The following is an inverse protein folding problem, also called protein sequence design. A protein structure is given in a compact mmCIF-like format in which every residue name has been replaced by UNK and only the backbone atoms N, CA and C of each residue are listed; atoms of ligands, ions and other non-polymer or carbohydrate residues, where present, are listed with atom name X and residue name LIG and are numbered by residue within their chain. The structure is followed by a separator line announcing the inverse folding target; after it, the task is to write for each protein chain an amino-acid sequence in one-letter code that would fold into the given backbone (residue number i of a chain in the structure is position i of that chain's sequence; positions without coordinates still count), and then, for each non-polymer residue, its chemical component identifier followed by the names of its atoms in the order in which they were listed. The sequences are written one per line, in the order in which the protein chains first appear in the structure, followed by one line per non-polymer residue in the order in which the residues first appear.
data_IF_265017339472
#
_entry.id   IF_265017339472
#
_cell.length_a   1.000
_cell.length_b   1.000
_cell.length_c   1.000
_cell.angle_alpha   90.00
_cell.angle_beta   90.00
_cell.angle_gamma   90.00
#
_symmetry.space_group_name_H-M   'P 1'
#
loop_
_entity.id
_entity.type
_entity.pdbx_description
1 polymer ?
#
# COMPACT_ATOMS: atom_id res chain seq x y z
N UNK A 1 25.16 10.00 -3.78
CA UNK A 1 26.28 8.66 -3.16
C UNK A 1 27.50 9.84 -3.17
N UNK A 2 27.84 9.79 -1.78
CA UNK A 2 29.36 10.12 -1.08
C UNK A 2 30.37 9.64 -1.76
N UNK A 3 31.40 10.10 -1.79
CA UNK A 3 32.91 9.18 -2.20
C UNK A 3 33.62 8.67 -0.75
N UNK A 4 32.85 8.58 0.22
CA UNK A 4 33.29 7.26 1.03
C UNK A 4 32.38 6.27 1.16
N UNK A 5 30.66 6.06 0.71
CA UNK A 5 30.10 5.30 0.28
C UNK A 5 29.23 5.09 1.82
N UNK A 6 29.43 5.63 2.79
CA UNK A 6 28.82 4.89 4.01
C UNK A 6 27.51 6.01 4.42
N UNK A 7 26.12 5.18 4.25
CA UNK A 7 25.19 5.18 5.00
C UNK A 7 25.05 5.25 6.19
N UNK A 8 25.34 5.89 6.89
CA UNK A 8 25.53 5.60 8.73
C UNK A 8 24.11 4.95 9.30
N UNK A 9 23.61 3.68 9.86
CA UNK A 9 22.29 3.72 10.13
C UNK A 9 21.30 5.15 10.70
N UNK A 10 20.73 5.16 10.62
CA UNK A 10 20.22 6.52 10.90
C UNK A 10 19.79 6.02 12.81
N UNK A 11 20.79 6.41 13.33
CA UNK A 11 20.02 6.06 14.85
C UNK A 11 20.30 6.90 15.71
N UNK A 12 19.03 7.86 16.54
CA UNK A 12 18.94 8.03 17.82
C UNK A 12 18.79 7.84 18.71
N UNK A 13 19.41 8.16 19.91
CA UNK A 13 19.30 7.92 21.46
C UNK A 13 18.05 8.12 22.23
N UNK A 14 17.26 9.21 21.29
CA UNK A 14 16.04 9.52 21.82
C UNK A 14 15.08 8.89 20.82
N UNK A 15 15.11 8.19 19.94
CA UNK A 15 14.29 7.09 19.42
C UNK A 15 14.64 6.02 19.24
N UNK A 16 13.85 4.59 19.95
CA UNK A 16 13.97 3.50 19.60
C UNK A 16 14.75 2.27 18.68
N UNK A 17 14.21 3.08 17.33
CA UNK A 17 14.53 2.36 15.85
C UNK A 17 16.28 2.33 15.64
N UNK A 18 16.38 1.42 14.95
CA UNK A 18 17.99 1.59 14.03
C UNK A 18 17.05 1.32 12.74
N UNK A 19 16.94 2.64 11.78
CA UNK A 19 16.89 2.56 10.41
C UNK A 19 18.13 1.99 9.71
N UNK A 20 17.76 0.92 8.65
CA UNK A 20 18.60 0.24 7.51
C UNK A 20 17.91 0.63 6.32
N UNK A 21 18.72 1.34 5.02
CA UNK A 21 18.39 1.19 4.04
C UNK A 21 18.91 0.04 3.26
N UNK A 22 17.76 -0.25 2.08
CA UNK A 22 18.28 -1.47 0.68
C UNK A 22 20.25 -1.78 0.93
N UNK A 23 20.62 -0.36 0.83
CA UNK A 23 21.98 0.05 0.37
C UNK A 23 22.92 -0.96 1.76
N UNK A 24 22.29 -0.97 2.82
CA UNK A 24 23.06 -1.70 4.41
C UNK A 24 22.92 -3.17 4.38
N UNK A 25 22.09 -3.60 3.28
CA UNK A 25 21.86 -5.64 3.19
C UNK A 25 22.48 -6.11 1.94
N UNK A 26 22.64 -7.19 2.66
CA UNK A 26 23.11 -8.03 1.63
C UNK A 26 22.25 -8.30 0.36
N UNK A 27 20.80 -7.41 0.32
CA UNK A 27 20.16 -7.95 -0.28
C UNK A 27 19.75 -9.41 -0.73
N UNK A 28 20.18 -10.04 0.44
CA UNK A 28 19.16 -11.59 0.02
C UNK A 28 18.11 -11.70 0.79
N UNK A 29 16.99 -12.62 0.54
CA UNK A 29 15.67 -13.13 1.27
C UNK A 29 15.97 -13.57 2.35
N UNK A 30 17.15 -14.30 2.70
CA UNK A 30 17.28 -14.48 4.11
C UNK A 30 17.59 -13.41 5.04
N UNK A 31 18.30 -12.20 4.66
CA UNK A 31 18.20 -10.69 5.42
C UNK A 31 16.93 -10.21 5.34
N UNK A 32 15.50 -10.05 4.33
CA UNK A 32 14.69 -9.64 4.59
C UNK A 32 13.50 -10.75 5.26
N UNK A 33 13.93 -11.72 5.22
CA UNK A 33 13.04 -12.69 6.15
C UNK A 33 13.03 -12.51 7.70
N UNK A 34 14.15 -11.66 8.47
CA UNK A 34 14.36 -11.32 9.72
C UNK A 34 13.77 -10.19 10.01
N UNK A 35 12.38 -9.46 9.03
CA UNK A 35 11.70 -8.49 9.06
C UNK A 35 10.27 -8.75 9.55
N UNK A 36 9.46 -8.29 10.82
CA UNK A 36 8.67 -8.58 11.48
C UNK A 36 7.05 -8.19 10.51
N UNK A 37 6.97 -7.42 9.51
CA UNK A 37 5.89 -6.71 8.90
C UNK A 37 6.71 -5.89 7.85
N UNK A 38 5.72 -5.59 6.84
CA UNK A 38 5.78 -4.39 5.98
C UNK A 38 5.19 -3.09 5.86
N UNK A 39 5.56 -2.10 5.36
CA UNK A 39 5.00 -0.77 5.67
C UNK A 39 5.17 -0.73 4.08
N UNK A 40 3.89 -0.89 3.18
CA UNK A 40 3.54 -0.51 2.10
C UNK A 40 3.35 1.06 1.78
N UNK A 41 3.70 1.54 0.91
CA UNK A 41 2.94 2.75 0.57
C UNK A 41 2.83 2.14 -1.04
N UNK A 42 1.34 2.84 -1.41
CA UNK A 42 0.53 2.44 -2.74
C UNK A 42 1.28 3.58 -3.46
N UNK A 43 2.14 3.23 -4.16
CA UNK A 43 2.69 4.16 -5.24
C UNK A 43 2.40 3.45 -6.55
N UNK A 44 2.57 2.38 -6.83
CA UNK A 44 2.34 1.55 -7.97
C UNK A 44 1.06 0.65 -7.26
N UNK A 45 -0.04 0.10 -8.07
CA UNK A 45 -1.00 -0.57 -8.11
C UNK A 45 -0.18 -2.07 -8.32
N UNK A 46 1.21 -2.50 -7.68
CA UNK A 46 1.62 -3.27 -7.65
C UNK A 46 1.08 -4.53 -6.33
N UNK A 47 -0.07 -4.46 -7.21
CA UNK A 47 -0.93 -5.90 -6.70
C UNK A 47 -0.58 -6.54 -5.86
N UNK A 48 0.61 -7.61 -6.97
CA UNK A 48 1.49 -8.34 -6.39
C UNK A 48 2.33 -8.74 -5.28
N UNK A 49 2.57 -7.76 -5.07
CA UNK A 49 3.78 -7.74 -3.13
C UNK A 49 2.81 -7.63 -2.72
N UNK A 50 1.54 -6.78 -2.68
CA UNK A 50 1.13 -7.00 -1.12
C UNK A 50 0.17 -8.26 -1.19
N UNK A 51 -0.54 -9.16 -2.45
CA UNK A 51 -0.83 -10.37 -2.17
C UNK A 51 0.26 -11.35 -1.85
N UNK A 52 1.70 -10.74 -2.28
CA UNK A 52 3.00 -11.52 -1.87
C UNK A 52 3.30 -11.52 -0.45
N UNK A 53 2.58 -10.47 0.51
CA UNK A 53 3.15 -10.33 1.77
C UNK A 53 2.37 -10.84 2.46
N UNK A 54 0.84 -10.55 2.02
CA UNK A 54 -0.67 -11.04 2.71
C UNK A 54 -0.51 -12.74 2.81
N UNK A 55 -0.48 -13.40 1.85
CA UNK A 55 -0.43 -14.86 1.54
C UNK A 55 0.68 -15.39 2.38
N UNK A 56 1.95 -14.68 2.61
CA UNK A 56 2.86 -15.06 3.07
C UNK A 56 2.74 -15.10 5.12
N UNK A 57 1.39 -14.61 5.12
CA UNK A 57 0.64 -13.91 6.54
C UNK A 57 1.57 -12.92 6.88
N UNK A 58 2.43 -12.07 6.57
CA UNK A 58 3.16 -11.14 7.04
C UNK A 58 2.51 -9.50 7.34
N UNK A 59 2.16 -9.19 8.63
CA UNK A 59 1.88 -8.19 8.77
C UNK A 59 2.16 -6.69 7.78
N UNK A 60 1.03 -6.47 7.61
CA UNK A 60 1.27 -5.14 7.07
C UNK A 60 0.57 -3.94 7.26
N UNK A 61 1.33 -2.62 7.18
CA UNK A 61 0.89 -1.71 7.08
C UNK A 61 0.98 -0.70 6.15
N UNK A 62 -0.46 0.41 6.04
CA UNK A 62 -0.80 1.04 5.32
C UNK A 62 -1.20 2.53 5.70
N UNK A 63 -0.87 3.15 5.19
CA UNK A 63 -1.50 4.59 4.85
C UNK A 63 -3.15 4.89 5.25
N UNK A 64 -3.78 5.13 6.02
CA UNK A 64 -5.37 5.64 6.48
C UNK A 64 -5.91 6.69 5.55
N UNK A 65 -5.06 7.33 5.02
CA UNK A 65 -5.02 8.63 4.41
C UNK A 65 -5.19 8.81 2.86
N UNK A 66 -6.42 8.78 2.26
CA UNK A 66 -6.45 8.53 1.01
C UNK A 66 -5.67 10.17 0.00
N UNK A 67 -4.94 11.05 0.45
CA UNK A 67 -3.78 11.92 -0.27
C UNK A 67 -2.56 11.22 -0.96
N UNK A 68 -2.18 10.04 -0.24
CA UNK A 68 -1.69 9.03 -0.45
C UNK A 68 -1.60 8.16 -1.39
N UNK A 69 -2.88 7.73 -1.76
CA UNK A 69 -3.67 6.88 -3.04
C UNK A 69 -3.67 7.51 -4.32
N UNK A 70 -3.63 9.07 -3.97
CA UNK A 70 -4.42 10.15 -5.43
C UNK A 70 -2.77 10.29 -6.02
N UNK A 71 -1.51 10.31 -5.45
CA UNK A 71 -0.78 10.31 -6.46
C UNK A 71 -0.23 9.15 -7.39
N UNK A 72 -1.17 8.10 -7.59
CA UNK A 72 -0.90 6.61 -8.10
C UNK A 72 -1.78 7.20 -9.51
N UNK A 73 -2.65 8.19 -10.07
CA UNK A 73 -2.95 8.79 -11.28
C UNK A 73 -2.20 9.60 -12.16
N UNK A 74 -1.47 10.39 -11.62
CA UNK A 74 -0.62 11.59 -12.01
C UNK A 74 1.15 10.68 -13.06
N UNK A 75 1.26 9.43 -12.40
CA UNK A 75 2.45 8.70 -13.52
C UNK A 75 1.09 7.87 -14.32
N UNK A 76 0.11 7.84 -14.51
CA UNK A 76 -0.97 7.63 -15.57
C UNK A 76 -1.05 8.78 -16.20
N UNK A 77 -0.12 9.28 -16.57
CA UNK A 77 -0.55 10.66 -17.63
C UNK A 77 -1.09 9.92 -19.49
N UNK A 78 -1.90 8.60 -19.10
CA UNK A 78 -2.99 8.69 -19.65
C UNK A 78 -3.30 9.96 -20.19
N UNK A 79 -2.57 11.00 -21.26
CA UNK A 79 -2.94 11.75 -22.41
C UNK A 79 -4.38 11.62 -22.63
N UNK A 80 -5.27 11.84 -21.85
CA UNK A 80 -6.79 11.63 -22.61
C UNK A 80 -7.21 10.45 -22.93
N UNK A 81 -6.61 9.23 -22.98
CA UNK A 81 -6.99 8.25 -23.91
C UNK A 81 -7.91 7.17 -23.44
N UNK A 82 -8.83 7.65 -22.21
CA UNK A 82 -9.74 7.31 -21.46
C UNK A 82 -11.42 8.18 -21.74
N UNK A 83 -10.58 8.98 -22.00
CA UNK A 83 -11.83 10.16 -22.08
C UNK A 83 -12.05 9.81 -23.81
N UNK A 84 -11.12 9.58 -24.52
CA UNK A 84 -11.41 9.10 -25.91
C UNK A 84 -11.54 7.95 -26.49
N UNK A 85 -12.01 6.81 -25.14
CA UNK A 85 -12.61 5.60 -25.23
C UNK A 85 -14.30 5.90 -24.97
N UNK A 86 -14.76 7.05 -24.44
CA UNK A 86 -15.93 6.54 -24.41
C UNK A 86 -17.04 6.80 -25.47
N UNK A 87 -16.25 7.15 -26.86
CA UNK A 87 -17.45 7.61 -27.90
C UNK A 87 -16.98 6.59 -29.05
N UNK A 88 -17.15 4.98 -28.86
CA UNK A 88 -17.25 3.70 -29.99
C UNK A 88 -18.45 3.58 -29.79
N UNK A 89 -19.25 4.15 -30.69
CA UNK A 89 -20.82 3.63 -31.10
C UNK A 89 -20.85 2.38 -31.11
N UNK A 90 -21.88 2.17 -30.04
CA UNK A 90 -22.13 0.36 -30.00
C UNK A 90 -21.82 -0.11 -28.27
N UNK A 91 -21.30 0.61 -28.08
CA UNK A 91 -20.44 -0.21 -26.35
C UNK A 91 -21.53 0.22 -25.63
N UNK A 92 -22.00 -0.21 -24.43
CA UNK A 92 -22.96 -0.35 -23.26
C UNK A 92 -21.70 0.75 -22.35
N UNK A 93 -22.29 1.38 -21.93
CA UNK A 93 -21.84 2.28 -20.28
C UNK A 93 -21.52 1.26 -19.65
N UNK A 94 -20.00 0.99 -19.28
CA UNK A 94 -19.72 0.13 -18.08
C UNK A 94 -20.08 1.10 -16.62
N UNK A 95 -20.31 2.47 -16.67
CA UNK A 95 -20.44 2.92 -15.56
C UNK A 95 -21.73 3.88 -16.47
N UNK A 96 -22.49 4.48 -15.32
CA UNK A 96 -23.37 5.22 -15.71
C UNK A 96 -22.89 6.46 -16.03
N UNK A 97 -23.10 7.60 -17.66
CA UNK A 97 -22.42 7.99 -18.30
C UNK A 97 -23.07 9.56 -17.01
N UNK A 98 -22.39 9.87 -16.60
CA UNK A 98 -22.65 11.43 -16.15
C UNK A 98 -22.88 11.14 -14.06
N UNK A 99 -22.07 9.85 -13.65
CA UNK A 99 -21.66 9.83 -12.45
C UNK A 99 -20.85 10.38 -11.73
N UNK A 100 -21.07 11.46 -10.69
CA UNK A 100 -19.97 12.03 -10.06
C UNK A 100 -18.70 11.19 -9.24
N UNK A 101 -19.51 10.08 -9.15
CA UNK A 101 -19.10 8.90 -8.07
C UNK A 101 -17.72 7.81 -8.99
N UNK A 102 -17.74 8.28 -10.61
CA UNK A 102 -17.37 7.21 -11.83
C UNK A 102 -16.06 6.89 -11.29
N UNK A 103 -15.50 5.78 -11.42
CA UNK A 103 -14.28 5.51 -11.03
C UNK A 103 -12.79 6.28 -12.02
N UNK A 104 -13.60 6.66 -13.12
CA UNK A 104 -12.70 7.38 -14.51
C UNK A 104 -12.94 8.94 -13.68
N UNK A 105 -13.61 9.12 -12.90
CA UNK A 105 -13.26 10.98 -12.38
C UNK A 105 -12.63 11.30 -11.65
N UNK A 106 -11.56 11.20 -11.84
CA UNK A 106 -9.82 11.32 -10.86
C UNK A 106 -9.94 12.97 -10.52
N UNK A 107 -11.06 13.67 -10.96
CA UNK A 107 -11.18 15.38 -10.24
C UNK A 107 -12.23 15.18 -8.65
N UNK A 108 -12.60 14.26 -8.96
CA UNK A 108 -13.67 13.91 -7.53
C UNK A 108 -13.13 12.89 -6.46
N UNK A 109 -13.14 14.05 -5.22
CA UNK A 109 -12.38 13.51 -4.46
C UNK A 109 -13.38 12.08 -3.60
N UNK A 110 -14.74 11.94 -3.73
CA UNK A 110 -15.90 11.14 -3.89
C UNK A 110 -15.73 9.89 -4.51
N UNK A 111 -15.26 10.10 -5.65
CA UNK A 111 -15.41 8.90 -6.52
C UNK A 111 -13.73 8.36 -6.29
N UNK A 112 -12.78 9.05 -6.19
CA UNK A 112 -11.63 8.91 -5.68
C UNK A 112 -11.51 7.58 -4.05
N UNK A 113 -12.07 8.09 -3.12
CA UNK A 113 -13.04 7.72 -1.60
C UNK A 113 -13.66 6.45 -2.32
N UNK A 114 -14.67 6.41 -3.42
CA UNK A 114 -15.45 4.96 -3.34
C UNK A 114 -14.41 4.43 -4.27
N UNK A 115 -13.81 4.56 -4.81
CA UNK A 115 -12.92 3.53 -5.80
C UNK A 115 -11.83 3.28 -5.01
N UNK A 116 -11.20 3.74 -4.33
CA UNK A 116 -10.23 3.26 -2.96
C UNK A 116 -11.05 1.86 -2.35
N UNK A 117 -11.73 2.59 -1.92
CA UNK A 117 -12.93 1.56 -1.13
C UNK A 117 -12.69 -0.19 -1.63
N UNK A 118 -13.11 0.01 -2.82
CA UNK A 118 -13.10 -1.54 -3.28
C UNK A 118 -11.37 -2.14 -3.45
N UNK A 119 -10.11 -1.40 -3.39
CA UNK A 119 -9.27 -1.70 -2.95
C UNK A 119 -9.19 -3.09 -2.30
N UNK A 120 -8.76 -4.01 -1.88
CA UNK A 120 -8.25 -5.02 -0.72
C UNK A 120 -7.71 -4.59 0.14
N UNK A 121 -6.52 -3.39 -0.41
CA UNK A 121 -6.20 -2.65 1.17
C UNK A 121 -6.32 -2.29 1.98
N UNK A 122 -7.96 -1.58 1.75
CA UNK A 122 -8.86 -1.22 3.01
C UNK A 122 -9.89 -2.44 3.19
N UNK A 123 -9.96 -3.78 2.44
CA UNK A 123 -11.44 -4.40 2.40
C UNK A 123 -10.62 -6.04 3.13
N UNK A 124 -9.27 -6.21 3.52
CA UNK A 124 -8.43 -7.07 4.08
C UNK A 124 -8.52 -6.87 5.45
N UNK A 125 -9.32 -7.50 6.24
CA UNK A 125 -9.59 -7.13 7.26
C UNK A 125 -8.40 -6.92 8.86
N UNK A 126 -7.25 -7.83 8.31
CA UNK A 126 -5.81 -7.74 9.17
C UNK A 126 -5.01 -6.48 8.31
N UNK A 127 -5.36 -5.89 7.83
CA UNK A 127 -4.24 -4.53 6.96
C UNK A 127 -4.37 -3.75 8.26
N UNK A 128 -3.47 -3.20 8.82
CA UNK A 128 -3.18 -2.10 9.74
C UNK A 128 -3.21 -0.65 9.12
N UNK A 129 -4.03 -0.04 9.59
CA UNK A 129 -3.87 1.65 8.99
C UNK A 129 -3.21 2.43 9.76
N UNK A 130 -2.41 3.33 8.98
CA UNK A 130 -1.95 4.14 10.51
C UNK A 130 -2.17 5.93 9.36
N UNK A 131 -2.04 6.62 10.14
CA UNK A 131 -2.28 8.44 9.82
C UNK A 131 -1.41 8.75 9.44
N UNK A 132 0.29 8.62 10.20
CA UNK A 132 1.47 9.19 9.84
C UNK A 132 2.60 8.34 10.32
N UNK A 133 3.53 8.50 9.78
CA UNK A 133 5.19 8.15 10.23
C UNK A 133 5.38 8.08 12.02
N UNK A 134 5.15 9.01 12.72
CA UNK A 134 5.41 8.87 13.74
C UNK A 134 3.90 7.93 14.73
N UNK A 135 2.84 8.11 14.37
CA UNK A 135 2.04 6.76 14.90
C UNK A 135 2.56 5.98 14.59
N UNK A 136 2.44 5.62 13.02
CA UNK A 136 3.32 4.49 12.63
C UNK A 136 4.63 3.50 13.80
N UNK A 137 5.48 4.55 14.01
CA UNK A 137 6.39 3.92 14.91
C UNK A 137 6.24 4.10 16.29
N UNK A 138 4.75 4.66 16.55
CA UNK A 138 4.78 4.36 18.01
C UNK A 138 4.21 3.39 18.38
N UNK A 139 3.26 2.98 17.15
CA UNK A 139 2.11 1.61 17.13
C UNK A 139 2.90 0.33 16.48
N UNK A 140 4.20 0.43 15.99
CA UNK A 140 5.27 -0.41 15.90
C UNK A 140 5.46 -1.63 16.87
N UNK A 141 5.90 -1.26 18.31
CA UNK A 141 6.19 -1.94 19.49
C UNK A 141 5.41 -2.41 20.06
N UNK A 142 3.78 -1.61 20.07
CA UNK A 142 2.26 -2.07 20.93
C UNK A 142 1.83 -3.28 20.02
N UNK A 143 2.15 -3.44 18.75
CA UNK A 143 1.67 -4.69 17.94
C UNK A 143 1.55 -5.81 18.20
N UNK A 144 0.97 -7.00 18.67
CA UNK A 144 1.19 -8.13 18.71
C UNK A 144 1.02 -8.66 17.21
N UNK A 145 2.25 -8.84 16.54
CA UNK A 145 2.45 -9.21 15.50
C UNK A 145 2.46 -10.89 15.60
N UNK A 146 2.00 -11.48 16.43
CA UNK A 146 1.54 -12.99 16.30
C UNK A 146 0.29 -13.29 16.14
N UNK A 147 -0.26 -12.62 17.17
CA UNK A 147 -1.95 -12.26 16.88
C UNK A 147 -2.52 -12.08 15.66
N UNK A 148 -1.81 -10.92 14.85
CA UNK A 148 -2.14 -10.44 13.60
C UNK A 148 -1.61 -11.58 12.44
N UNK A 149 -0.34 -12.36 12.67
CA UNK A 149 -0.28 -13.25 12.02
C UNK A 149 -0.63 -14.49 11.53
N UNK A 150 -1.32 -15.06 13.01
CA UNK A 150 -2.77 -16.18 13.26
C UNK A 150 -3.85 -15.40 12.50
N UNK A 151 -4.39 -14.26 12.82
CA UNK A 151 -5.42 -14.10 12.21
C UNK A 151 -5.49 -13.99 10.28
N UNK A 152 -4.63 -13.61 10.20
CA UNK A 152 -4.39 -13.70 8.36
C UNK A 152 -3.97 -14.87 7.98
N UNK A 153 -3.45 -16.00 8.73
CA UNK A 153 -3.35 -17.25 8.59
C UNK A 153 -5.00 -17.81 8.43
N UNK A 154 -5.69 -17.60 9.64
CA UNK A 154 -7.30 -17.78 9.33
C UNK A 154 -8.00 -17.40 8.26
N UNK A 155 -8.15 -16.17 8.10
CA UNK A 155 -8.82 -15.42 6.83
C UNK A 155 -8.25 -16.16 5.54
N UNK A 156 -7.21 -16.29 5.50
CA UNK A 156 -6.27 -16.88 4.03
C UNK A 156 -6.77 -18.61 3.78
N UNK A 157 -6.78 -19.05 5.09
CA UNK A 157 -7.22 -20.32 5.10
C UNK A 157 -9.15 -20.56 4.85
N UNK A 158 -9.72 -19.77 5.00
CA UNK A 158 -10.95 -19.62 5.06
C UNK A 158 -11.69 -19.25 3.63
N UNK A 159 -11.06 -18.22 3.25
CA UNK A 159 -11.36 -16.84 1.99
C UNK A 159 -10.90 -17.15 0.76
N UNK A 160 -9.72 -17.99 0.47
CA UNK A 160 -8.47 -17.61 -0.28
C UNK A 160 -8.45 -19.05 -0.76
N UNK A 161 -8.51 -20.57 0.07
CA UNK A 161 -8.65 -21.21 -0.81
C UNK A 161 -9.74 -22.07 -1.54
#
# INVERSE_FOLDING_TARGET
PMKDGRLRAASSPAYPYRFITRALTDRSFSTFAQFRAVVLWAYDMDLVTFYEFYSMNMPIFMPSHLPKYLFQQDHMAYDGRWEARRDEVGRHPTWPQDSELSPFNESSLDAVRLTVSFTDYFRFPQVQHFYSIPELLARLPETNFFEVVQAMARFNQDSLV
#
